data_IF_093898063284
#
_entry.id   IF_093898063284
#
_cell.length_a   1.000
_cell.length_b   1.000
_cell.length_c   1.000
_cell.angle_alpha   90.00
_cell.angle_beta   90.00
_cell.angle_gamma   90.00
#
_symmetry.space_group_name_H-M   'P 1'
#
loop_
_entity.id
_entity.type
_entity.pdbx_description
1 polymer ?
#
# COMPACT_ATOMS: atom_id res chain seq x y z
N UNK A 1 -1.27 14.94 37.63
CA UNK A 1 -1.90 15.37 36.04
C UNK A 1 -0.78 15.88 35.27
N UNK A 2 -0.06 14.89 34.77
CA UNK A 2 0.88 15.14 34.33
C UNK A 2 0.52 15.85 32.31
N UNK A 3 1.51 17.34 32.58
CA UNK A 3 1.30 17.37 31.13
C UNK A 3 1.02 17.05 29.63
N UNK A 4 -0.11 16.86 28.82
CA UNK A 4 0.34 15.64 28.14
C UNK A 4 1.37 16.55 27.02
N UNK A 5 2.37 16.08 26.80
CA UNK A 5 3.25 16.57 25.72
C UNK A 5 2.90 17.15 24.26
N UNK A 6 2.12 17.91 24.37
CA UNK A 6 1.73 18.24 23.06
C UNK A 6 2.78 18.15 21.80
N UNK A 7 2.36 17.27 21.12
CA UNK A 7 3.70 16.71 20.02
C UNK A 7 3.85 18.27 18.84
N UNK A 8 5.14 17.75 18.84
CA UNK A 8 5.86 19.23 18.15
C UNK A 8 5.40 19.64 16.75
N UNK A 9 5.33 20.58 16.35
CA UNK A 9 4.98 21.14 14.87
C UNK A 9 5.46 19.98 13.88
N UNK A 10 6.79 19.55 13.57
CA UNK A 10 7.66 18.65 13.52
C UNK A 10 7.28 17.27 13.14
N UNK A 11 6.73 16.80 14.26
CA UNK A 11 5.85 15.37 14.65
C UNK A 11 4.48 15.29 13.95
N UNK A 12 4.22 15.95 14.30
CA UNK A 12 2.69 16.31 13.64
C UNK A 12 2.61 16.22 12.39
N UNK A 13 3.67 17.11 11.10
CA UNK A 13 4.24 17.01 9.85
C UNK A 13 4.05 15.38 9.84
N UNK A 14 5.01 14.86 10.04
CA UNK A 14 5.81 13.36 9.91
C UNK A 14 5.04 12.43 10.04
N UNK A 15 3.81 13.28 11.05
CA UNK A 15 2.48 11.59 10.65
C UNK A 15 1.61 11.92 10.12
N UNK A 16 1.66 12.91 9.39
CA UNK A 16 0.17 13.42 8.22
C UNK A 16 0.97 12.66 6.98
N UNK A 17 2.25 13.09 6.48
CA UNK A 17 2.88 12.60 5.62
C UNK A 17 3.18 11.41 5.27
N UNK A 18 3.13 10.29 6.46
CA UNK A 18 2.72 9.14 7.16
C UNK A 18 1.67 8.42 6.19
N UNK A 19 1.05 9.18 5.66
CA UNK A 19 -0.32 8.78 4.70
C UNK A 19 0.06 8.51 3.42
N UNK A 20 0.89 8.79 3.24
CA UNK A 20 1.66 8.73 1.89
C UNK A 20 3.08 8.38 1.45
N UNK A 21 3.97 8.40 2.38
CA UNK A 21 4.72 7.38 2.47
C UNK A 21 5.38 6.59 3.63
N UNK A 22 6.16 5.59 3.42
CA UNK A 22 6.70 5.12 4.46
C UNK A 22 6.78 5.90 5.48
N UNK A 23 6.97 5.83 7.14
CA UNK A 23 7.04 6.71 8.10
C UNK A 23 8.58 6.95 8.31
N UNK A 24 9.43 6.27 7.69
CA UNK A 24 11.01 6.22 7.60
C UNK A 24 11.49 7.79 6.70
N UNK A 25 10.76 7.46 5.41
CA UNK A 25 10.49 8.11 3.86
C UNK A 25 10.32 10.08 4.51
N UNK A 26 9.12 9.07 5.52
CA UNK A 26 8.36 11.33 5.64
C UNK A 26 9.31 11.54 6.31
N UNK A 27 10.13 10.95 7.34
CA UNK A 27 11.15 11.56 8.60
C UNK A 27 12.00 12.27 7.33
N UNK A 28 12.75 11.11 6.74
CA UNK A 28 14.12 11.41 5.93
C UNK A 28 13.59 12.73 4.83
N UNK A 29 12.24 13.20 4.34
CA UNK A 29 12.28 13.98 3.64
C UNK A 29 12.21 15.43 4.47
N UNK A 30 11.46 15.75 5.71
CA UNK A 30 11.17 16.62 6.00
C UNK A 30 12.55 17.14 6.88
N UNK A 31 13.21 16.11 7.34
CA UNK A 31 14.77 16.85 7.60
C UNK A 31 15.59 16.72 6.80
N UNK A 32 16.10 16.35 5.28
CA UNK A 32 16.11 16.70 4.10
C UNK A 32 16.16 18.42 3.77
N UNK A 33 14.74 18.63 4.00
CA UNK A 33 13.87 19.77 3.56
C UNK A 33 14.54 20.86 4.59
N UNK A 34 13.85 20.55 5.90
CA UNK A 34 14.41 21.40 7.17
C UNK A 34 15.72 21.69 7.11
N UNK A 35 17.09 21.07 7.00
CA UNK A 35 18.66 20.78 6.79
C UNK A 35 18.35 22.14 5.41
N UNK A 36 17.98 21.53 4.40
CA UNK A 36 18.31 22.36 3.20
C UNK A 36 18.51 23.75 3.33
N UNK A 37 17.03 23.99 4.08
CA UNK A 37 16.82 25.62 4.26
C UNK A 37 17.81 26.35 5.89
N UNK A 38 18.41 25.33 6.04
CA UNK A 38 19.78 26.34 7.01
C UNK A 38 18.74 25.97 8.14
N UNK A 39 17.53 25.08 8.74
CA UNK A 39 16.78 25.32 9.87
C UNK A 39 17.17 23.86 11.05
N UNK A 40 17.14 24.05 11.99
CA UNK A 40 17.16 22.95 13.23
C UNK A 40 15.48 22.50 13.33
N UNK A 41 15.55 21.18 13.42
CA UNK A 41 14.47 20.48 13.17
C UNK A 41 13.58 20.78 14.73
N UNK A 42 14.19 20.72 15.69
CA UNK A 42 13.44 21.13 17.14
C UNK A 42 13.21 22.69 17.30
N UNK A 43 13.95 23.40 16.07
CA UNK A 43 13.49 25.30 16.38
C UNK A 43 12.33 25.66 15.09
N UNK A 44 11.81 24.46 14.23
CA UNK A 44 10.84 24.82 13.63
C UNK A 44 9.43 25.26 13.91
N UNK A 45 9.08 26.36 13.80
CA UNK A 45 7.85 26.65 14.11
C UNK A 45 6.71 26.02 13.62
N UNK A 46 5.29 26.13 13.76
CA UNK A 46 4.43 26.07 12.98
C UNK A 46 4.06 26.80 11.67
N UNK A 47 4.27 28.01 11.54
CA UNK A 47 4.81 28.78 10.45
C UNK A 47 5.16 28.27 9.38
N UNK A 48 6.74 28.20 10.02
CA UNK A 48 7.76 28.09 8.93
C UNK A 48 7.72 26.84 8.32
N UNK A 49 7.18 25.97 9.34
CA UNK A 49 6.96 24.68 8.59
C UNK A 49 5.59 24.38 7.76
N UNK A 50 5.14 24.99 8.24
CA UNK A 50 3.57 25.25 7.40
C UNK A 50 3.73 25.90 5.68
N UNK A 51 5.14 26.89 5.46
CA UNK A 51 5.71 26.96 4.23
C UNK A 51 6.67 26.03 4.03
N UNK A 52 7.25 25.20 4.21
CA UNK A 52 8.22 24.16 3.96
C UNK A 52 6.73 23.13 3.59
N UNK A 53 5.91 22.67 3.91
CA UNK A 53 4.86 21.82 3.42
C UNK A 53 4.41 22.25 2.26
N UNK A 54 4.04 23.63 1.64
CA UNK A 54 3.20 24.10 1.01
C UNK A 54 4.00 24.24 0.03
N UNK A 55 6.00 24.38 -0.48
CA UNK A 55 6.31 24.98 -0.79
C UNK A 55 7.69 23.63 -1.19
N UNK A 56 9.06 23.33 -0.73
CA UNK A 56 9.29 22.65 -1.10
C UNK A 56 8.97 20.70 -0.82
N UNK A 57 8.11 20.76 0.03
CA UNK A 57 7.58 19.49 0.80
C UNK A 57 6.73 19.05 -0.74
N UNK A 58 5.64 19.64 -1.06
CA UNK A 58 4.87 19.67 -2.58
C UNK A 58 5.57 19.73 -3.77
N UNK A 59 6.76 20.75 -3.86
CA UNK A 59 7.71 19.57 -5.10
C UNK A 59 8.50 19.12 -5.15
N UNK A 60 8.86 18.26 -3.73
CA UNK A 60 9.15 16.96 -4.49
C UNK A 60 7.99 15.73 -4.17
N UNK A 61 7.15 16.18 -3.90
CA UNK A 61 5.96 14.47 -3.62
C UNK A 61 5.21 14.49 -5.15
N UNK A 62 4.90 16.41 -5.94
CA UNK A 62 4.07 15.96 -7.08
C UNK A 62 4.21 15.01 -8.24
N UNK A 63 4.94 14.40 -8.52
CA UNK A 63 5.49 14.03 -9.32
C UNK A 63 5.21 12.41 -8.97
N UNK A 64 5.39 11.83 -7.24
CA UNK A 64 4.68 10.97 -7.22
C UNK A 64 3.45 10.22 -6.58
N UNK A 65 2.89 11.35 -6.09
CA UNK A 65 1.63 11.54 -5.48
C UNK A 65 0.23 11.95 -6.27
N UNK A 66 -1.01 11.99 -7.31
CA UNK A 66 -1.56 12.30 -7.83
C UNK A 66 -1.86 14.01 -7.23
N UNK A 67 -1.88 15.01 -8.33
CA UNK A 67 -1.48 16.56 -7.67
C UNK A 67 -3.10 16.97 -6.69
N UNK A 68 -4.10 16.43 -7.37
CA UNK A 68 -5.40 17.12 -6.42
C UNK A 68 -5.73 16.69 -5.08
N UNK A 69 -5.37 15.11 -5.12
CA UNK A 69 -5.10 14.80 -3.52
C UNK A 69 -3.91 15.58 -2.72
N UNK A 70 -2.88 16.00 -3.58
CA UNK A 70 -1.67 15.93 -2.52
C UNK A 70 -1.68 17.98 -2.15
N UNK A 71 -2.24 18.63 -3.20
CA UNK A 71 -2.52 20.16 -2.53
C UNK A 71 -3.37 20.40 -1.87
N UNK A 72 -4.45 19.07 -1.41
CA UNK A 72 -5.54 19.58 -0.98
C UNK A 72 -4.92 19.14 0.70
N UNK A 73 -4.33 18.23 0.87
CA UNK A 73 -4.16 17.63 1.94
C UNK A 73 -3.06 17.98 2.73
N UNK A 74 -1.87 18.67 2.05
CA UNK A 74 -0.88 19.63 2.30
C UNK A 74 -1.24 21.39 2.36
N UNK A 75 -2.34 21.51 1.73
CA UNK A 75 -3.30 23.03 2.30
C UNK A 75 -3.93 22.82 4.33
N UNK A 76 -4.32 21.82 3.84
CA UNK A 76 -5.08 20.92 5.44
C UNK A 76 -3.95 20.99 6.58
N UNK A 77 -3.03 20.40 6.01
CA UNK A 77 -1.93 20.02 7.28
C UNK A 77 -1.26 21.61 7.62
N UNK A 78 -1.24 22.87 6.34
CA UNK A 78 -0.66 23.77 6.66
C UNK A 78 -1.16 24.32 7.47
N UNK A 79 -2.95 24.56 7.21
CA UNK A 79 -3.82 24.99 8.25
C UNK A 79 -3.84 24.55 9.79
N UNK A 80 -3.88 23.26 9.97
CA UNK A 80 -3.48 23.16 10.84
C UNK A 80 -1.89 22.99 11.86
N UNK A 81 -1.15 23.26 11.32
CA UNK A 81 0.33 23.98 12.12
C UNK A 81 0.22 25.70 12.16
N UNK A 82 -0.52 26.16 11.96
CA UNK A 82 -0.78 27.65 12.19
C UNK A 82 -1.61 27.35 13.86
N UNK A 83 -2.91 26.69 13.39
CA UNK A 83 -3.52 26.57 14.53
C UNK A 83 -2.92 25.96 15.67
N UNK A 84 -2.65 26.32 16.60
CA UNK A 84 -1.62 25.85 17.72
C UNK A 84 -2.71 25.41 18.76
N UNK A 85 -3.97 25.88 18.36
CA UNK A 85 -5.06 25.01 19.01
C UNK A 85 -5.99 23.96 18.50
N UNK A 86 -5.29 23.88 17.31
CA UNK A 86 -5.68 22.40 16.55
C UNK A 86 -5.21 21.31 17.53
N UNK A 87 -6.15 20.26 17.56
CA UNK A 87 -6.05 18.95 18.35
C UNK A 87 -5.59 18.56 17.06
N UNK A 88 -3.91 17.85 16.62
CA UNK A 88 -3.78 16.99 15.53
C UNK A 88 -4.67 16.48 15.27
N UNK A 89 -4.80 16.40 13.87
CA UNK A 89 -6.06 15.31 12.87
C UNK A 89 -6.03 13.96 13.66
N UNK A 90 -7.07 13.59 14.58
CA UNK A 90 -7.27 12.17 15.56
C UNK A 90 -6.79 11.38 13.97
N UNK A 91 -5.34 10.74 14.13
CA UNK A 91 -5.26 10.12 12.97
C UNK A 91 -6.64 9.20 13.16
N UNK A 92 -7.34 8.58 12.18
CA UNK A 92 -8.84 8.02 11.96
C UNK A 92 -7.76 6.57 12.43
N UNK A 93 -8.76 6.15 13.31
CA UNK A 93 -8.29 4.53 13.60
C UNK A 93 -8.27 4.03 12.49
N UNK A 94 -7.26 3.46 12.02
CA UNK A 94 -6.84 2.43 10.98
C UNK A 94 -7.01 1.51 12.46
N UNK A 95 -8.04 1.09 12.09
CA UNK A 95 -8.98 -0.20 12.75
C UNK A 95 -7.24 -1.17 13.50
N UNK A 96 -7.17 -1.21 14.92
CA UNK A 96 -5.46 -1.36 15.26
C UNK A 96 -6.26 -2.74 15.84
N UNK A 97 -7.64 -3.24 14.99
CA UNK A 97 -7.85 -4.63 15.39
C UNK A 97 -6.73 -5.00 13.84
N UNK A 98 -5.77 -5.51 14.56
CA UNK A 98 -4.96 -6.10 13.40
C UNK A 98 -5.36 -7.53 13.72
N UNK A 99 -6.36 -7.70 12.11
CA UNK A 99 -6.85 -8.65 12.07
C UNK A 99 -6.36 -10.26 12.29
N UNK A 100 -7.06 -10.60 13.61
CA UNK A 100 -6.39 -11.90 13.92
C UNK A 100 -5.69 -11.96 12.34
N UNK A 101 -4.79 -13.01 12.44
CA UNK A 101 -4.25 -13.61 10.72
C UNK A 101 -4.86 -14.77 10.34
N UNK A 102 -6.07 -14.30 9.70
CA UNK A 102 -6.94 -15.53 9.08
C UNK A 102 -5.84 -16.73 9.40
N UNK A 103 -6.60 -18.07 9.35
CA UNK A 103 -5.62 -19.05 9.31
C UNK A 103 -5.45 -19.20 8.10
N UNK A 104 -4.26 -20.17 8.21
CA UNK A 104 -3.12 -20.33 6.74
C UNK A 104 -4.42 -20.94 5.95
N UNK A 105 -4.42 -20.22 4.91
CA UNK A 105 -5.49 -20.68 3.69
C UNK A 105 -4.87 -21.60 2.60
N UNK A 106 -5.29 -22.71 2.42
CA UNK A 106 -4.89 -24.08 1.46
C UNK A 106 -5.18 -24.05 0.45
N UNK A 107 -4.28 -24.06 -0.87
CA UNK A 107 -5.21 -24.02 -1.95
C UNK A 107 -4.71 -25.93 -1.84
N UNK A 108 -5.47 -26.17 -3.60
CA UNK A 108 -5.78 -27.57 -3.70
C UNK A 108 -3.91 -27.48 -4.21
N UNK A 109 -3.40 -28.90 -4.19
CA UNK A 109 -1.99 -29.10 -4.03
C UNK A 109 -1.62 -29.01 -5.84
N UNK A 110 -2.42 -29.48 -6.88
CA UNK A 110 -2.48 -29.48 -8.14
C UNK A 110 -2.87 -27.52 -8.56
N UNK A 111 -1.98 -27.16 -9.32
CA UNK A 111 -2.17 -26.08 -8.94
C UNK A 111 -3.27 -25.75 -10.74
N UNK A 112 -3.41 -26.48 -11.50
CA UNK A 112 -4.33 -26.91 -12.52
C UNK A 112 -5.86 -26.81 -12.15
N UNK A 113 -6.13 -27.09 -10.77
CA UNK A 113 -7.85 -27.09 -10.78
C UNK A 113 -7.62 -25.20 -10.27
N UNK A 114 -6.56 -24.73 -9.55
CA UNK A 114 -6.75 -23.13 -9.17
C UNK A 114 -6.57 -22.36 -10.84
N UNK A 115 -6.18 -22.41 -11.74
CA UNK A 115 -6.43 -22.18 -12.85
C UNK A 115 -7.77 -22.32 -13.65
N UNK A 116 -8.04 -23.71 -13.52
CA UNK A 116 -9.66 -23.83 -14.47
C UNK A 116 -10.58 -23.01 -13.78
N UNK A 117 -10.11 -22.95 -12.43
CA UNK A 117 -11.64 -22.38 -11.93
C UNK A 117 -11.45 -20.63 -11.76
N UNK A 118 -10.06 -20.40 -12.04
CA UNK A 118 -10.01 -18.71 -12.53
C UNK A 118 -10.62 -18.70 -13.83
N UNK A 119 -10.04 -19.53 -14.86
CA UNK A 119 -10.11 -19.35 -16.06
C UNK A 119 -11.68 -18.93 -16.63
N UNK A 120 -12.36 -19.44 -15.85
CA UNK A 120 -14.41 -19.58 -16.40
C UNK A 120 -14.68 -18.21 -15.81
N UNK A 121 -13.46 -17.79 -15.46
CA UNK A 121 -14.69 -15.78 -14.49
C UNK A 121 -14.13 -15.06 -15.58
N UNK A 122 -15.68 -14.20 -15.84
CA UNK A 122 -15.97 -13.20 -16.92
C UNK A 122 -14.72 -11.97 -16.52
N UNK A 123 -14.43 -11.65 -17.74
CA UNK A 123 -13.08 -10.72 -17.51
C UNK A 123 -11.21 -10.84 -17.14
N UNK A 124 -11.46 -12.41 -17.33
CA UNK A 124 -10.06 -13.12 -16.68
C UNK A 124 -9.46 -13.39 -17.84
N UNK A 125 -7.92 -12.59 -18.53
CA UNK A 125 -7.50 -12.97 -19.41
C UNK A 125 -6.69 -14.04 -19.38
N UNK A 126 -5.94 -14.70 -17.74
CA UNK A 126 -5.02 -15.22 -17.79
C UNK A 126 -4.96 -15.69 -15.74
N UNK A 127 -4.42 -16.40 -15.85
CA UNK A 127 -3.82 -16.65 -14.50
C UNK A 127 -2.54 -17.91 -14.00
N UNK A 128 -1.91 -17.56 -13.38
CA UNK A 128 -0.57 -17.78 -13.03
C UNK A 128 -0.54 -17.97 -11.34
N UNK A 129 0.00 -19.57 -10.92
CA UNK A 129 0.61 -19.89 -9.54
C UNK A 129 1.89 -19.86 -8.92
N UNK A 130 2.17 -19.37 -8.14
CA UNK A 130 3.67 -19.00 -7.77
C UNK A 130 3.98 -19.72 -6.38
N UNK A 131 5.44 -20.01 -6.65
CA UNK A 131 6.35 -20.66 -5.29
C UNK A 131 6.13 -19.14 -4.42
N UNK A 132 6.74 -19.92 -3.22
CA UNK A 132 6.93 -18.09 -2.62
C UNK A 132 8.21 -17.64 -2.32
N UNK A 133 9.17 -17.92 -3.57
CA UNK A 133 9.92 -17.27 -3.88
C UNK A 133 9.57 -16.80 -5.51
N UNK A 134 8.78 -16.37 -5.92
CA UNK A 134 8.71 -16.02 -7.37
C UNK A 134 8.02 -16.61 -8.28
N UNK A 135 8.80 -18.33 -8.04
CA UNK A 135 8.69 -19.00 -9.66
C UNK A 135 7.08 -19.72 -10.16
N UNK A 136 6.99 -19.26 -11.13
CA UNK A 136 5.90 -20.00 -11.80
C UNK A 136 5.46 -21.54 -11.35
N UNK A 137 4.81 -22.14 -10.74
CA UNK A 137 4.34 -23.24 -10.83
C UNK A 137 3.58 -23.57 -11.94
N UNK A 138 2.45 -23.17 -12.35
CA UNK A 138 1.64 -23.31 -13.46
C UNK A 138 1.31 -22.02 -13.83
N UNK A 139 0.62 -21.78 -15.37
CA UNK A 139 -0.10 -20.89 -15.75
C UNK A 139 -1.34 -21.17 -17.13
N UNK A 140 -1.73 -20.21 -17.13
CA UNK A 140 -3.02 -20.24 -18.28
C UNK A 140 -3.71 -19.16 -18.62
N UNK A 141 -3.47 -18.72 -19.85
CA UNK A 141 -3.89 -17.94 -20.63
C UNK A 141 -2.75 -16.29 -21.01
N UNK A 142 -3.09 -15.12 -20.91
CA UNK A 142 -2.01 -14.45 -20.87
C UNK A 142 -1.62 -13.99 -19.45
N UNK A 143 -0.57 -13.69 -18.96
CA UNK A 143 0.25 -13.18 -17.54
C UNK A 143 1.80 -12.96 -18.43
N UNK A 144 1.66 -11.47 -18.99
CA UNK A 144 3.29 -11.00 -19.30
C UNK A 144 4.13 -11.13 -18.45
N UNK A 145 5.07 -11.70 -19.00
CA UNK A 145 6.51 -11.74 -17.88
C UNK A 145 6.36 -12.34 -16.52
N UNK A 146 5.64 -13.33 -16.33
CA UNK A 146 5.28 -14.65 -15.63
C UNK A 146 6.16 -14.53 -14.27
N UNK A 147 7.26 -14.39 -14.96
CA UNK A 147 8.82 -15.04 -14.10
C UNK A 147 9.21 -13.31 -13.00
N UNK A 148 9.45 -12.48 -14.17
CA UNK A 148 9.60 -11.07 -13.53
C UNK A 148 8.87 -10.65 -12.93
N UNK A 149 6.87 -10.92 -13.20
CA UNK A 149 6.22 -10.28 -12.09
C UNK A 149 6.08 -11.51 -10.53
N UNK A 150 6.99 -12.63 -10.93
CA UNK A 150 6.81 -13.46 -9.61
C UNK A 150 8.10 -13.08 -8.96
N UNK A 151 9.04 -12.70 -9.26
CA UNK A 151 10.25 -11.98 -8.32
C UNK A 151 9.46 -10.45 -7.88
N UNK A 152 9.01 -9.69 -8.37
CA UNK A 152 8.31 -8.73 -7.65
C UNK A 152 7.47 -8.64 -6.78
N UNK A 153 6.44 -9.80 -7.21
CA UNK A 153 5.93 -10.37 -6.02
C UNK A 153 6.58 -10.93 -4.62
N UNK A 154 7.54 -11.86 -5.03
CA UNK A 154 8.52 -12.16 -4.24
C UNK A 154 9.18 -11.26 -3.09
N UNK A 155 9.94 -10.32 -3.53
CA UNK A 155 10.57 -9.39 -3.26
C UNK A 155 9.41 -8.10 -2.56
N UNK A 156 8.03 -8.00 -3.09
CA UNK A 156 7.43 -7.14 -2.80
C UNK A 156 6.43 -7.96 -1.53
N UNK A 157 6.06 -8.51 -1.83
CA UNK A 157 5.05 -9.37 -0.58
C UNK A 157 5.87 -9.32 0.63
N UNK A 158 7.43 -9.74 0.53
CA UNK A 158 8.37 -10.27 1.96
C UNK A 158 8.50 -8.83 1.92
N UNK A 159 9.09 -7.81 1.76
CA UNK A 159 8.75 -6.41 2.54
C UNK A 159 7.35 -5.84 2.96
N UNK A 160 6.34 -6.19 2.42
CA UNK A 160 5.27 -5.89 2.72
C UNK A 160 4.59 -6.53 4.19
N UNK A 161 5.16 -8.21 4.33
CA UNK A 161 4.93 -8.84 5.28
C UNK A 161 5.79 -8.36 6.71
N UNK A 162 6.79 -7.29 6.17
CA UNK A 162 7.57 -6.99 7.42
C UNK A 162 6.27 -5.97 8.25
N UNK A 163 5.22 -5.15 7.35
CA UNK A 163 4.42 -4.27 8.32
C UNK A 163 3.02 -4.96 8.06
N UNK A 164 2.56 -6.39 8.29
CA UNK A 164 1.38 -6.94 8.41
C UNK A 164 1.34 -7.98 7.42
N UNK A 165 -0.05 -8.65 7.38
CA UNK A 165 -0.33 -9.60 6.59
C UNK A 165 -1.08 -9.48 5.35
N UNK A 166 -0.13 -9.35 3.88
CA UNK A 166 -0.71 -9.18 2.98
C UNK A 166 -1.81 -9.77 2.63
N UNK A 167 -2.85 -9.52 2.40
CA UNK A 167 -4.13 -9.83 1.99
C UNK A 167 -3.96 -9.88 0.19
N UNK A 168 -4.15 -9.46 -0.49
CA UNK A 168 -3.84 -9.44 -1.70
C UNK A 168 -3.11 -7.76 -2.32
N UNK A 169 -2.50 -7.83 -3.36
CA UNK A 169 -1.63 -7.09 -4.14
C UNK A 169 -2.79 -6.73 -5.64
N UNK A 170 -2.90 -5.59 -5.97
CA UNK A 170 -3.86 -5.05 -7.29
C UNK A 170 -2.71 -3.87 -7.92
N UNK A 171 -2.41 -4.27 -9.28
CA UNK A 171 -1.93 -3.28 -10.40
C UNK A 171 -3.03 -2.83 -11.18
N UNK A 172 -3.48 -1.73 -11.14
CA UNK A 172 -4.20 -1.22 -12.40
C UNK A 172 -3.59 -0.71 -13.06
N UNK A 173 -3.63 -0.69 -14.52
CA UNK A 173 -3.57 -0.02 -15.81
C UNK A 173 -3.95 0.17 -16.86
N UNK A 174 -3.69 1.36 -18.09
CA UNK A 174 -4.57 1.05 -18.69
C UNK A 174 -5.08 -0.33 -19.22
N UNK A 175 -4.37 -1.05 -19.61
CA UNK A 175 -3.94 -2.30 -19.95
C UNK A 175 -4.81 -3.49 -19.23
N UNK A 176 -5.13 -3.07 -18.58
CA UNK A 176 -6.56 -3.92 -17.24
C UNK A 176 -5.95 -3.89 -15.54
N UNK A 177 -6.13 -4.66 -15.48
CA UNK A 177 -5.74 -5.57 -13.96
C UNK A 177 -5.45 -6.56 -13.44
N UNK A 178 -4.09 -6.79 -12.98
CA UNK A 178 -3.33 -7.68 -12.18
C UNK A 178 -3.62 -7.75 -10.94
N UNK A 179 -4.10 -9.17 -10.20
CA UNK A 179 -4.25 -8.94 -8.88
C UNK A 179 -3.19 -10.42 -8.32
N UNK A 180 -2.56 -10.15 -7.37
CA UNK A 180 -1.89 -11.24 -6.59
C UNK A 180 -2.64 -11.60 -5.06
N UNK A 181 -2.73 -12.58 -4.92
CA UNK A 181 -3.66 -12.90 -4.08
C UNK A 181 -2.51 -14.32 -2.69
N UNK A 182 -2.01 -13.91 -2.18
CA UNK A 182 -1.10 -15.00 -1.43
C UNK A 182 -2.11 -16.16 -1.03
N UNK A 183 -1.63 -17.08 -0.99
CA UNK A 183 -2.77 -18.30 -0.27
C UNK A 183 -1.68 -19.19 -0.34
N UNK A 184 -1.49 -19.58 1.55
CA UNK A 184 -0.22 -20.73 1.93
C UNK A 184 1.35 -20.04 1.66
N UNK A 185 1.78 -21.17 0.76
CA UNK A 185 3.12 -21.00 0.82
C UNK A 185 2.88 -20.13 -0.66
N UNK A 186 2.32 -19.87 -1.53
CA UNK A 186 2.18 -19.89 -2.92
C UNK A 186 1.60 -18.12 -3.09
N UNK A 187 1.69 -17.80 -4.70
CA UNK A 187 1.08 -16.80 -4.89
C UNK A 187 -0.10 -17.19 -6.29
N UNK A 188 -1.48 -16.39 -5.94
CA UNK A 188 -2.30 -16.64 -7.25
C UNK A 188 -2.04 -15.66 -8.06
N UNK A 189 -1.87 -15.31 -8.79
CA UNK A 189 -2.21 -14.35 -9.88
C UNK A 189 -3.49 -14.18 -10.56
N UNK A 190 -4.06 -12.96 -11.32
CA UNK A 190 -4.94 -13.37 -12.08
C UNK A 190 -4.70 -11.83 -12.29
N UNK A 191 -4.75 -12.13 -14.15
CA UNK A 191 -4.71 -10.91 -15.21
C UNK A 191 -6.10 -10.76 -15.38
N UNK A 192 -6.86 -9.85 -15.45
CA UNK A 192 -7.94 -8.91 -16.24
C UNK A 192 -8.03 -7.81 -16.69
N UNK A 193 -9.50 -7.91 -17.64
CA UNK A 193 -9.61 -6.38 -17.98
C UNK A 193 -9.89 -5.62 -16.85
N UNK A 194 -10.06 -4.08 -17.31
CA UNK A 194 -10.44 -3.09 -15.97
C UNK A 194 -11.82 -3.19 -15.40
N UNK A 195 -12.50 -4.16 -16.30
CA UNK A 195 -13.70 -4.67 -15.56
C UNK A 195 -14.09 -5.96 -14.84
N UNK A 196 -12.97 -6.31 -14.34
CA UNK A 196 -12.73 -7.85 -14.22
C UNK A 196 -13.45 -7.97 -12.51
N UNK A 197 -14.28 -8.94 -12.31
CA UNK A 197 -14.92 -8.97 -10.82
C UNK A 197 -14.27 -9.62 -10.13
N UNK A 198 -13.56 -8.54 -9.01
CA UNK A 198 -12.89 -8.67 -8.17
C UNK A 198 -13.51 -9.97 -7.47
N UNK A 199 -15.05 -9.10 -6.99
CA UNK A 199 -15.59 -9.93 -5.86
C UNK A 199 -15.85 -11.95 -6.14
N UNK A 200 -15.80 -11.72 -7.72
CA UNK A 200 -15.77 -13.30 -8.01
C UNK A 200 -14.48 -13.78 -7.68
N UNK A 201 -13.56 -13.28 -8.41
CA UNK A 201 -12.04 -13.99 -8.18
C UNK A 201 -11.73 -14.18 -6.88
N UNK A 202 -12.24 -13.89 -5.94
CA UNK A 202 -12.00 -13.71 -4.21
C UNK A 202 -12.89 -14.81 -3.88
N UNK A 203 -14.18 -14.90 -4.03
CA UNK A 203 -15.30 -16.11 -3.91
C UNK A 203 -14.80 -17.15 -4.35
N UNK A 204 -13.69 -17.28 -5.59
CA UNK A 204 -13.47 -18.55 -6.38
C UNK A 204 -12.22 -19.07 -5.30
N UNK A 205 -11.51 -17.99 -5.31
CA UNK A 205 -10.19 -18.87 -4.18
C UNK A 205 -10.61 -19.38 -2.75
N UNK A 206 -11.92 -18.62 -2.61
CA UNK A 206 -12.41 -19.14 -0.94
C UNK A 206 -12.91 -20.29 -1.15
N UNK A 207 -13.97 -20.54 -2.05
CA UNK A 207 -14.50 -22.09 -2.87
C UNK A 207 -13.01 -23.09 -2.54
N UNK A 208 -12.39 -22.61 -3.20
CA UNK A 208 -11.09 -23.85 -3.74
C UNK A 208 -10.20 -23.41 -1.81
N UNK A 209 -10.63 -23.07 -1.13
CA UNK A 209 -10.10 -23.51 0.47
C UNK A 209 -10.98 -24.10 1.07
N UNK A 210 -12.24 -24.15 0.58
CA UNK A 210 -13.58 -24.68 1.59
C UNK A 210 -13.69 -26.52 0.99
N UNK A 211 -13.34 -26.49 0.45
CA UNK A 211 -13.82 -27.99 -0.76
C UNK A 211 -12.61 -29.02 -0.39
N UNK A 212 -12.34 -29.26 0.82
CA UNK A 212 -11.49 -29.44 1.59
C UNK A 212 -12.25 -31.17 2.50
#
# INVERSE_FOLDING_TARGET
MSPSATASPIDRARLVLGAWLPGRAAKQLLDRIVRAEGLEPDAVDGERLASLVLGPVYRELRYTVPRETLRRELKRLARSLHDRKATPPRPLPVATEQPEPPPPRRLPDDPGVVLMALAVLDGVDGAAVFDRVGRPLDRRGEVPDAEGFGRVLAAGGSLLARHGSVRSVAVANDDGVLLAVPVSERWVAVRGSADMNLGAVYAALTALEEER
#
